data_IF_792919823855
#
_entry.id   IF_792919823855
#
_cell.length_a   1.000
_cell.length_b   1.000
_cell.length_c   1.000
_cell.angle_alpha   90.00
_cell.angle_beta   90.00
_cell.angle_gamma   90.00
#
_symmetry.space_group_name_H-M   'P 1'
#
loop_
_entity.id
_entity.type
_entity.pdbx_description
1 polymer ?
#
# COMPACT_ATOMS: atom_id res chain seq x y z
N UNK A 1 15.56 23.66 -37.15
CA UNK A 1 15.53 22.79 -35.99
C UNK A 1 14.34 23.15 -35.44
N UNK A 2 13.39 21.78 -35.36
CA UNK A 2 12.15 22.11 -34.60
C UNK A 2 12.42 21.56 -33.23
N UNK A 3 11.81 22.57 -32.14
CA UNK A 3 11.83 21.96 -30.38
C UNK A 3 10.04 21.80 -30.38
N UNK A 4 9.81 20.96 -29.51
CA UNK A 4 8.52 20.14 -29.49
C UNK A 4 8.85 19.87 -27.67
N UNK A 5 7.66 20.88 -27.72
CA UNK A 5 7.02 21.27 -25.52
C UNK A 5 6.54 19.80 -25.22
N UNK A 6 6.69 19.22 -24.30
CA UNK A 6 5.55 18.31 -24.17
C UNK A 6 4.39 18.57 -23.27
N UNK A 7 3.21 17.91 -23.53
CA UNK A 7 2.23 18.04 -22.93
C UNK A 7 2.15 18.38 -21.59
N UNK A 8 1.95 19.12 -20.41
CA UNK A 8 2.07 19.51 -19.21
C UNK A 8 1.02 20.17 -18.70
N UNK A 9 0.63 19.09 -17.59
CA UNK A 9 -0.72 19.88 -16.41
C UNK A 9 0.16 20.14 -15.03
N UNK A 10 -0.65 20.45 -14.24
CA UNK A 10 -0.37 21.07 -12.76
C UNK A 10 -1.27 20.08 -12.21
N UNK A 11 -0.66 19.76 -11.24
CA UNK A 11 -1.46 18.47 -9.75
C UNK A 11 -1.75 19.48 -8.81
N UNK A 12 -2.66 19.61 -8.32
CA UNK A 12 -3.12 20.18 -6.98
C UNK A 12 -3.65 19.37 -6.23
N UNK A 13 -3.05 19.09 -5.18
CA UNK A 13 -2.66 18.55 -3.82
C UNK A 13 -4.23 18.87 -2.69
N UNK A 14 -4.09 20.07 -2.77
CA UNK A 14 -5.44 20.82 -1.81
C UNK A 14 -5.61 21.64 -2.97
N UNK A 15 -7.19 21.41 -2.89
CA UNK A 15 -7.91 22.66 -3.76
C UNK A 15 -8.90 23.31 -2.61
N UNK A 16 -8.98 24.64 -3.14
CA UNK A 16 -10.14 25.86 -2.80
C UNK A 16 -10.98 26.51 -3.49
N UNK A 17 -12.41 26.85 -3.17
CA UNK A 17 -13.29 27.30 -3.61
C UNK A 17 -12.69 27.83 -5.26
N UNK A 18 -11.86 28.81 -5.37
CA UNK A 18 -10.81 29.46 -6.28
C UNK A 18 -10.02 28.70 -7.17
N UNK A 19 -10.05 27.70 -6.86
CA UNK A 19 -8.40 26.87 -8.02
C UNK A 19 -9.52 26.66 -9.29
N UNK A 20 -8.39 27.63 -10.04
CA UNK A 20 -9.08 27.27 -11.80
C UNK A 20 -8.86 25.83 -12.17
N UNK A 21 -9.64 25.48 -13.04
CA UNK A 21 -9.64 24.36 -14.24
C UNK A 21 -8.44 24.14 -15.16
N UNK A 22 -8.09 25.43 -15.36
CA UNK A 22 -6.91 25.97 -16.32
C UNK A 22 -6.04 26.86 -15.78
N UNK A 23 -4.34 26.80 -15.99
CA UNK A 23 -3.43 27.58 -15.72
C UNK A 23 -2.63 27.94 -17.26
N UNK A 24 -2.10 29.61 -16.68
CA UNK A 24 -1.15 29.84 -18.21
C UNK A 24 -0.10 29.31 -18.03
N UNK A 25 0.50 28.58 -18.66
CA UNK A 25 1.99 28.84 -19.39
C UNK A 25 2.77 29.50 -20.17
N UNK A 26 3.46 30.31 -19.77
CA UNK A 26 4.22 31.21 -20.84
C UNK A 26 6.06 30.95 -20.88
N UNK A 27 5.95 30.62 -22.27
CA UNK A 27 7.35 30.85 -22.48
C UNK A 27 8.24 31.95 -23.01
N UNK A 28 9.01 32.59 -22.05
CA UNK A 28 9.34 33.43 -22.82
C UNK A 28 11.44 33.25 -23.35
N UNK A 29 10.94 33.77 -24.87
CA UNK A 29 12.13 33.47 -25.93
C UNK A 29 12.61 34.80 -26.40
N UNK A 30 13.44 34.74 -26.84
CA UNK A 30 14.41 36.01 -27.48
C UNK A 30 13.49 36.76 -28.62
N UNK A 31 12.99 35.59 -29.46
CA UNK A 31 12.00 36.28 -30.56
C UNK A 31 10.78 36.17 -30.09
N UNK A 32 10.25 36.29 -29.06
CA UNK A 32 9.04 36.50 -28.54
C UNK A 32 8.52 35.43 -27.25
N UNK A 33 6.77 35.85 -26.97
CA UNK A 33 6.35 35.16 -25.93
C UNK A 33 5.19 34.01 -26.65
N UNK A 34 5.39 32.53 -25.99
CA UNK A 34 4.24 31.81 -26.11
C UNK A 34 3.34 31.77 -24.96
N UNK A 35 2.17 32.05 -25.21
CA UNK A 35 0.78 31.29 -24.12
C UNK A 35 -0.17 30.88 -24.48
N UNK A 36 -0.08 29.43 -23.70
CA UNK A 36 -0.75 28.39 -23.65
C UNK A 36 -1.67 28.13 -22.82
N UNK A 37 -2.93 27.47 -22.48
CA UNK A 37 -3.59 27.11 -21.39
C UNK A 37 -2.78 25.26 -20.82
N UNK A 38 -2.64 25.16 -19.90
CA UNK A 38 -2.60 23.89 -19.60
C UNK A 38 -3.47 23.30 -18.72
N UNK A 39 -4.08 22.37 -18.41
CA UNK A 39 -5.15 21.65 -17.31
C UNK A 39 -4.77 21.68 -16.23
N UNK A 40 -5.18 21.79 -15.26
CA UNK A 40 -5.05 21.22 -13.68
C UNK A 40 -5.77 20.31 -13.05
N UNK A 41 -5.25 19.10 -12.38
CA UNK A 41 -5.75 18.04 -12.08
C UNK A 41 -5.79 18.10 -10.55
N UNK A 42 -6.91 17.91 -10.08
CA UNK A 42 -7.27 18.07 -9.22
C UNK A 42 -7.57 16.97 -7.81
N UNK A 43 -6.70 16.53 -7.24
CA UNK A 43 -6.81 15.00 -6.36
C UNK A 43 -7.94 14.89 -5.30
N UNK A 44 -8.48 15.81 -5.21
CA UNK A 44 -9.95 15.26 -4.40
C UNK A 44 -11.16 15.49 -5.36
N UNK A 45 -10.75 15.38 -6.68
CA UNK A 45 -11.52 15.13 -7.16
C UNK A 45 -11.64 13.54 -8.18
N UNK A 46 -10.60 13.16 -7.63
CA UNK A 46 -10.72 11.66 -8.35
C UNK A 46 -10.87 10.77 -6.93
N UNK A 47 -12.33 9.71 -7.48
CA UNK A 47 -11.90 8.70 -6.45
C UNK A 47 -11.58 7.78 -6.78
N UNK A 48 -11.07 6.83 -5.17
CA UNK A 48 -10.53 5.39 -5.83
C UNK A 48 -10.83 4.75 -7.34
N UNK A 49 -12.14 4.41 -7.30
CA UNK A 49 -12.08 4.10 -9.12
C UNK A 49 -11.69 4.82 -10.33
N UNK A 50 -11.82 6.03 -10.03
CA UNK A 50 -10.99 6.93 -10.77
C UNK A 50 -9.37 6.43 -11.08
N UNK A 51 -8.64 6.21 -10.10
CA UNK A 51 -7.32 6.60 -10.04
C UNK A 51 -7.75 5.28 -10.57
N UNK A 52 -7.58 3.97 -10.23
CA UNK A 52 -7.72 2.87 -10.76
C UNK A 52 -7.81 2.38 -11.96
N UNK A 53 -9.11 2.64 -12.68
CA UNK A 53 -9.52 2.60 -13.90
C UNK A 53 -8.75 3.78 -14.70
N UNK A 54 -8.84 4.73 -14.32
CA UNK A 54 -7.63 5.40 -15.17
C UNK A 54 -6.27 5.46 -15.25
N UNK A 55 -6.07 4.27 -14.51
CA UNK A 55 -4.49 4.19 -13.97
C UNK A 55 -3.34 5.24 -13.68
N UNK A 56 -4.05 6.16 -12.67
CA UNK A 56 -3.52 7.42 -12.48
C UNK A 56 -2.92 6.68 -10.94
N UNK A 57 -2.34 5.51 -10.49
CA UNK A 57 -1.48 4.90 -9.42
C UNK A 57 -0.56 5.81 -8.91
N UNK A 58 0.26 6.67 -9.75
CA UNK A 58 1.03 8.16 -8.69
C UNK A 58 0.05 8.88 -8.00
N UNK A 59 -0.67 9.06 -8.44
CA UNK A 59 -2.33 10.06 -7.10
C UNK A 59 -2.26 9.30 -5.65
N UNK A 60 -2.32 7.68 -5.76
CA UNK A 60 -2.74 6.88 -4.48
C UNK A 60 -1.79 7.62 -3.09
N UNK A 61 -0.27 7.99 -3.15
CA UNK A 61 0.40 8.89 -2.45
C UNK A 61 -0.44 9.90 -1.39
N UNK A 62 -1.42 10.53 -2.57
CA UNK A 62 -1.48 11.57 -2.41
C UNK A 62 -3.46 11.52 -1.67
N UNK A 63 -3.93 10.68 -1.75
CA UNK A 63 -5.27 10.49 -2.13
C UNK A 63 -5.82 10.78 -1.02
N UNK A 64 -5.05 10.76 0.34
CA UNK A 64 -5.44 11.11 1.42
C UNK A 64 -5.58 12.52 1.75
N UNK A 65 -5.50 13.57 0.77
CA UNK A 65 -5.49 15.14 0.57
C UNK A 65 -7.36 15.00 0.77
N UNK A 66 -8.16 14.29 0.16
CA UNK A 66 -9.65 13.86 -0.22
C UNK A 66 -10.04 14.03 1.53
N UNK A 67 -9.28 13.47 2.10
CA UNK A 67 -10.06 13.29 3.85
C UNK A 67 -9.32 14.17 4.80
N UNK A 68 -8.60 14.95 4.25
CA UNK A 68 -7.76 16.26 5.36
C UNK A 68 -8.89 16.69 6.30
N UNK A 69 -9.85 17.42 5.78
CA UNK A 69 -10.69 17.76 6.27
C UNK A 69 -11.70 17.21 7.64
N UNK A 70 -11.60 16.02 7.05
CA UNK A 70 -12.34 15.14 7.94
C UNK A 70 -11.27 14.37 9.16
N UNK A 71 -9.86 14.54 9.11
CA UNK A 71 -8.90 13.98 10.29
C UNK A 71 -9.16 14.48 11.11
N UNK A 72 -9.97 15.65 12.14
CA UNK A 72 -10.29 15.84 13.37
C UNK A 72 -11.40 14.79 13.84
N UNK A 73 -12.18 14.13 12.85
CA UNK A 73 -13.25 13.63 13.48
C UNK A 73 -12.78 11.84 13.38
N UNK A 74 -11.95 11.60 12.05
CA UNK A 74 -10.85 10.53 12.14
C UNK A 74 -10.14 9.87 13.37
N UNK A 75 -9.54 10.85 13.80
CA UNK A 75 -8.98 10.99 15.37
C UNK A 75 -9.78 10.86 16.56
N UNK A 76 -11.04 11.31 16.46
CA UNK A 76 -11.84 11.20 17.68
C UNK A 76 -12.98 9.91 17.63
N UNK A 77 -12.92 9.36 16.49
CA UNK A 77 -14.09 8.52 16.22
C UNK A 77 -13.35 7.00 15.83
N UNK A 78 -13.71 6.22 16.06
CA UNK A 78 -13.14 4.83 16.24
C UNK A 78 -13.67 4.02 15.17
N UNK A 79 -15.09 4.65 14.70
CA UNK A 79 -15.67 4.01 14.01
C UNK A 79 -15.18 4.33 12.34
N UNK A 80 -15.00 5.82 12.36
CA UNK A 80 -15.02 6.41 11.25
C UNK A 80 -13.58 6.28 11.13
N UNK A 81 -12.40 6.25 11.93
CA UNK A 81 -11.27 5.58 11.58
C UNK A 81 -11.35 4.20 11.10
N UNK A 82 -11.94 3.21 11.33
CA UNK A 82 -12.11 2.49 10.78
C UNK A 82 -13.00 1.82 9.35
N UNK A 83 -13.91 2.99 9.11
CA UNK A 83 -14.27 3.06 7.97
C UNK A 83 -13.30 3.37 6.86
N UNK A 84 -12.03 4.42 7.26
CA UNK A 84 -10.98 5.13 6.48
C UNK A 84 -9.71 3.83 6.17
N UNK A 85 -9.43 3.21 7.02
CA UNK A 85 -8.65 1.74 7.29
C UNK A 85 -9.29 0.90 6.18
N UNK A 86 -10.43 0.84 6.25
CA UNK A 86 -10.64 -0.40 5.12
C UNK A 86 -10.97 0.02 3.71
N UNK A 87 -11.15 1.44 3.51
CA UNK A 87 -11.09 2.03 2.40
C UNK A 87 -9.53 1.60 1.51
N UNK A 88 -8.16 2.11 2.70
CA UNK A 88 -6.73 1.74 2.82
C UNK A 88 -6.67 0.52 2.25
N UNK A 89 -7.48 -0.66 2.92
CA UNK A 89 -6.94 -1.75 3.11
C UNK A 89 -7.37 -2.45 1.57
N UNK A 90 -8.42 -1.97 0.80
CA UNK A 90 -8.77 -1.62 -0.72
C UNK A 90 -7.91 -1.25 -1.53
N UNK A 91 -7.24 -0.30 -1.03
CA UNK A 91 -6.46 0.24 -1.97
C UNK A 91 -4.82 -0.73 -2.07
N UNK A 92 -4.56 -1.60 -0.85
CA UNK A 92 -3.43 -2.25 -0.78
C UNK A 92 -3.92 -3.96 -1.79
N UNK A 93 -5.22 -4.27 -1.41
CA UNK A 93 -5.59 -5.19 -2.60
C UNK A 93 -5.53 -5.11 -3.42
N UNK A 94 -5.87 -3.43 -4.21
CA UNK A 94 -6.03 -3.42 -5.32
C UNK A 94 -4.56 -3.17 -6.16
N UNK A 95 -3.61 -2.56 -5.40
CA UNK A 95 -2.23 -2.99 -5.95
C UNK A 95 -1.69 -4.40 -6.22
N UNK A 96 -2.29 -5.13 -4.94
CA UNK A 96 -1.52 -6.68 -4.69
C UNK A 96 -1.81 -7.19 -6.54
N UNK A 97 -3.16 -6.84 -6.37
CA UNK A 97 -3.67 -7.44 -7.96
C UNK A 97 -2.84 -7.25 -8.89
N UNK A 98 -2.85 -5.61 -8.84
CA UNK A 98 -1.97 -4.75 -10.33
C UNK A 98 -0.89 -5.68 -10.37
N UNK A 99 -0.11 -6.05 -9.38
CA UNK A 99 1.23 -7.13 -9.22
C UNK A 99 1.17 -8.16 -9.67
N UNK A 100 0.02 -8.86 -9.12
CA UNK A 100 0.18 -10.35 -9.35
C UNK A 100 -0.19 -10.61 -10.71
N UNK A 101 -1.10 -9.35 -11.77
CA UNK A 101 -1.02 -9.58 -12.99
C UNK A 101 -0.35 -8.80 -13.87
N UNK A 102 1.11 -8.76 -13.03
CA UNK A 102 1.88 -8.29 -13.97
C UNK A 102 1.82 -6.76 -14.30
N UNK A 103 0.89 -5.87 -14.27
CA UNK A 103 0.56 -4.75 -14.35
C UNK A 103 1.18 -3.64 -13.94
N UNK A 104 2.15 -3.82 -12.95
CA UNK A 104 2.74 -3.00 -12.13
C UNK A 104 3.99 -4.14 -12.03
N UNK A 105 5.02 -3.32 -11.18
CA UNK A 105 6.06 -4.04 -10.91
C UNK A 105 5.78 -3.91 -9.38
N UNK A 106 6.64 -5.54 -8.57
CA UNK A 106 7.07 -5.42 -7.42
C UNK A 106 7.61 -3.67 -6.58
N UNK A 107 8.22 -3.60 -7.71
CA UNK A 107 9.18 -2.34 -6.98
C UNK A 107 8.30 -1.53 -6.99
N UNK A 108 7.41 -0.60 -7.99
CA UNK A 108 6.31 0.40 -8.29
C UNK A 108 5.43 0.28 -7.23
N UNK A 109 4.62 -0.83 -6.57
CA UNK A 109 4.02 -0.67 -5.42
C UNK A 109 4.65 -0.74 -4.32
N UNK A 110 6.01 -1.22 -4.13
CA UNK A 110 6.20 -0.49 -2.87
C UNK A 110 6.46 0.31 -2.93
N UNK A 111 7.27 1.23 -3.61
CA UNK A 111 7.13 2.48 -4.04
C UNK A 111 5.84 3.55 -3.78
N UNK A 112 4.63 3.07 -4.23
CA UNK A 112 3.88 3.90 -3.97
C UNK A 112 3.28 3.65 -2.69
N UNK A 113 3.11 2.43 -1.86
CA UNK A 113 2.73 2.36 -0.65
C UNK A 113 3.58 3.06 0.29
N UNK A 114 5.45 2.98 0.35
CA UNK A 114 5.87 4.10 1.24
C UNK A 114 5.86 5.29 0.89
N UNK A 115 5.82 5.76 -0.35
CA UNK A 115 5.06 7.18 -0.69
C UNK A 115 3.92 7.51 0.01
N UNK A 116 3.08 6.59 0.03
CA UNK A 116 1.84 7.02 0.59
C UNK A 116 2.02 6.80 2.38
N UNK A 117 2.62 6.09 3.13
CA UNK A 117 2.93 6.13 4.48
C UNK A 117 3.56 7.15 4.61
N UNK A 118 4.60 7.87 3.76
CA UNK A 118 5.46 9.29 4.52
C UNK A 118 4.38 10.56 4.30
N UNK A 119 3.49 10.70 3.00
CA UNK A 119 2.70 11.67 3.33
C UNK A 119 1.48 11.34 4.09
N UNK A 120 1.05 10.48 4.44
CA UNK A 120 0.05 10.33 5.29
C UNK A 120 0.65 10.76 7.00
N UNK A 121 2.07 10.82 7.33
CA UNK A 121 2.94 10.88 8.42
C UNK A 121 2.76 12.60 8.41
N UNK A 122 3.21 13.09 7.26
CA UNK A 122 3.55 14.39 7.35
C UNK A 122 2.18 14.91 7.34
N UNK A 123 0.98 14.72 6.57
CA UNK A 123 0.24 15.39 6.76
C UNK A 123 -1.14 15.01 7.82
N UNK A 124 -1.08 14.00 8.47
CA UNK A 124 -1.49 13.83 9.76
C UNK A 124 -0.40 13.88 11.28
N UNK A 125 0.23 14.62 11.02
CA UNK A 125 1.40 14.87 12.28
C UNK A 125 0.57 15.25 13.62
N UNK A 126 -0.60 15.78 13.24
CA UNK A 126 -1.70 16.40 14.87
C UNK A 126 -2.41 15.05 14.79
N UNK A 127 -2.29 14.25 14.24
CA UNK A 127 -3.58 13.00 14.57
C UNK A 127 -3.14 12.01 14.82
N UNK A 128 -2.58 11.64 15.84
CA UNK A 128 -1.90 10.31 16.19
C UNK A 128 -2.75 9.02 15.93
N UNK A 129 -4.27 9.45 16.18
CA UNK A 129 -4.97 8.19 15.39
C UNK A 129 -4.99 7.67 14.10
N UNK A 130 -4.46 8.79 13.40
CA UNK A 130 -4.90 8.60 11.95
C UNK A 130 -3.74 8.46 11.66
N UNK A 131 -2.61 8.54 12.18
CA UNK A 131 -1.20 7.94 11.90
C UNK A 131 -0.58 6.65 12.06
N UNK A 132 -1.13 5.97 13.64
CA UNK A 132 -0.98 4.73 13.61
C UNK A 132 -2.36 4.05 13.20
N UNK A 133 -2.82 4.45 12.38
CA UNK A 133 -4.70 3.93 12.29
C UNK A 133 -3.89 3.63 10.55
N UNK A 134 -3.45 4.31 9.39
CA UNK A 134 -3.54 4.39 8.30
C UNK A 134 -2.06 4.50 7.78
N UNK A 135 -1.12 5.55 8.65
CA UNK A 135 0.28 5.61 8.36
C UNK A 135 0.80 3.95 8.58
N UNK A 136 0.60 3.37 10.11
CA UNK A 136 1.28 2.26 10.43
C UNK A 136 1.15 1.07 9.10
N UNK A 137 -0.45 1.06 8.94
CA UNK A 137 -0.78 0.15 8.09
C UNK A 137 0.21 0.36 6.93
N UNK A 138 0.15 1.53 6.02
CA UNK A 138 0.89 2.10 4.91
C UNK A 138 2.44 1.84 5.14
N UNK A 139 3.00 2.09 6.27
CA UNK A 139 4.38 2.24 6.73
C UNK A 139 4.66 0.10 6.49
N UNK A 140 3.93 -0.74 6.95
CA UNK A 140 4.42 -1.93 6.82
C UNK A 140 4.33 -3.20 7.90
N UNK A 141 3.79 -1.94 9.16
CA UNK A 141 3.24 -2.75 10.60
C UNK A 141 2.24 -3.40 9.74
N UNK A 142 1.62 -3.34 9.66
CA UNK A 142 0.19 -4.65 8.75
C UNK A 142 0.37 -5.27 7.51
N UNK A 143 1.02 -4.52 6.86
CA UNK A 143 1.29 -5.25 5.45
C UNK A 143 2.29 -6.24 5.65
N UNK A 144 1.86 -7.72 5.31
CA UNK A 144 2.81 -8.89 4.56
C UNK A 144 2.98 -8.47 3.11
N UNK A 145 4.60 -8.19 3.26
CA UNK A 145 5.20 -7.87 2.12
C UNK A 145 5.87 -9.11 1.89
N UNK A 146 6.39 -9.29 0.25
CA UNK A 146 6.40 -10.38 -0.07
C UNK A 146 7.81 -10.53 0.77
N UNK A 147 8.84 -9.77 0.63
CA UNK A 147 9.65 -10.31 2.14
C UNK A 147 9.26 -10.74 3.17
N UNK A 148 8.08 -10.79 3.42
CA UNK A 148 7.92 -11.24 5.18
C UNK A 148 6.77 -12.68 4.78
N UNK A 149 6.37 -12.43 3.48
CA UNK A 149 5.66 -13.91 3.03
C UNK A 149 6.81 -15.33 3.21
N UNK A 150 7.65 -14.37 2.64
CA UNK A 150 9.51 -15.39 2.20
C UNK A 150 9.47 -15.79 3.40
N UNK A 151 9.57 -15.18 4.27
CA UNK A 151 9.98 -15.30 5.66
C UNK A 151 9.45 -16.08 6.31
N UNK A 152 7.92 -15.71 6.30
CA UNK A 152 6.95 -16.60 7.13
C UNK A 152 7.02 -18.10 6.13
N UNK A 153 7.12 -18.61 5.11
CA UNK A 153 7.16 -19.78 4.09
C UNK A 153 8.11 -20.64 4.93
N UNK A 154 9.39 -19.77 4.79
CA UNK A 154 11.46 -20.16 5.38
C UNK A 154 10.52 -20.50 6.60
N UNK A 155 9.78 -20.14 7.80
CA UNK A 155 9.99 -20.37 9.17
C UNK A 155 9.07 -21.72 8.93
N UNK A 156 8.11 -21.39 7.92
CA UNK A 156 6.84 -22.64 8.33
C UNK A 156 7.82 -24.21 7.91
N UNK A 157 8.44 -23.64 6.71
CA UNK A 157 9.22 -24.43 5.76
C UNK A 157 9.82 -25.71 7.46
N UNK A 158 10.49 -24.65 7.80
CA UNK A 158 11.82 -25.00 8.64
C UNK A 158 11.19 -25.76 9.98
N UNK A 159 10.48 -25.44 10.25
CA UNK A 159 9.22 -26.11 11.69
C UNK A 159 8.77 -27.19 11.09
N UNK A 160 8.30 -27.74 9.81
CA UNK A 160 7.72 -28.36 9.46
C UNK A 160 9.29 -29.45 8.45
N UNK A 161 9.75 -28.95 8.69
CA UNK A 161 11.04 -29.97 8.43
C UNK A 161 11.39 -30.62 9.70
N UNK A 162 11.49 -29.96 10.77
CA UNK A 162 12.41 -30.35 11.82
C UNK A 162 11.48 -31.23 12.68
N UNK A 163 10.24 -31.29 12.11
CA UNK A 163 8.83 -31.78 12.77
C UNK A 163 9.33 -33.42 12.35
N UNK A 164 9.51 -33.50 10.76
CA UNK A 164 9.32 -34.80 9.75
C UNK A 164 10.77 -35.56 10.22
N UNK A 165 11.68 -34.60 11.08
CA UNK A 165 12.97 -35.48 11.25
C UNK A 165 12.91 -35.87 12.57
N UNK A 166 12.34 -35.41 13.81
CA UNK A 166 12.01 -35.62 14.51
C UNK A 166 10.91 -37.11 14.83
N UNK A 167 10.04 -36.82 13.93
CA UNK A 167 9.18 -37.94 13.74
C UNK A 167 10.11 -39.44 13.60
N UNK A 168 10.54 -39.31 11.78
CA UNK A 168 11.65 -40.17 11.69
C UNK A 168 12.95 -40.60 12.46
N UNK A 169 12.77 -40.21 13.80
CA UNK A 169 13.57 -40.91 14.89
C UNK A 169 13.34 -41.39 15.57
N UNK A 170 11.80 -41.23 15.92
CA UNK A 170 10.92 -42.69 16.22
C UNK A 170 11.26 -42.50 18.09
N UNK A 171 11.62 -41.25 18.34
CA UNK A 171 12.37 -41.40 19.82
C UNK A 171 11.22 -40.60 20.96
N UNK A 172 10.26 -39.14 20.39
CA UNK A 172 9.76 -38.48 20.66
C UNK A 172 8.30 -38.47 20.58
N UNK A 173 7.23 -38.25 21.98
CA UNK A 173 5.90 -37.96 21.52
C UNK A 173 5.46 -36.91 20.35
N UNK A 174 4.03 -36.89 19.84
CA UNK A 174 3.63 -36.16 19.55
C UNK A 174 3.63 -34.89 19.65
N UNK A 175 3.34 -34.73 21.39
CA UNK A 175 3.68 -33.76 21.58
C UNK A 175 4.63 -32.98 22.35
N UNK A 176 5.96 -33.56 22.30
CA UNK A 176 7.16 -33.29 22.60
C UNK A 176 7.96 -32.61 21.43
N UNK A 177 7.17 -33.46 20.37
CA UNK A 177 7.63 -33.01 18.86
C UNK A 177 6.99 -31.43 18.24
N UNK A 178 5.86 -31.12 18.29
CA UNK A 178 5.11 -30.14 18.41
C UNK A 178 5.98 -29.10 19.38
N UNK A 179 6.08 -29.32 20.43
CA UNK A 179 6.49 -28.58 21.03
C UNK A 179 7.91 -28.08 20.74
N UNK A 180 8.84 -29.22 20.20
CA UNK A 180 10.16 -28.91 19.50
C UNK A 180 9.97 -28.30 18.39
N UNK A 181 9.43 -28.23 17.73
CA UNK A 181 8.70 -27.11 16.68
C UNK A 181 8.20 -26.39 16.41
N UNK A 182 7.67 -25.77 17.15
CA UNK A 182 6.54 -24.75 17.42
C UNK A 182 5.61 -24.92 16.26
N UNK A 183 4.87 -26.46 16.83
CA UNK A 183 3.79 -26.32 15.63
C UNK A 183 3.08 -26.99 16.71
N UNK A 184 1.50 -27.10 16.03
CA UNK A 184 0.10 -27.97 17.10
C UNK A 184 0.22 -29.45 16.50
N UNK A 185 0.37 -29.82 17.83
CA UNK A 185 0.11 -31.07 17.42
C UNK A 185 -0.89 -31.77 16.74
N UNK A 186 -2.07 -30.91 16.09
CA UNK A 186 -2.72 -31.47 14.71
C UNK A 186 -1.94 -31.39 13.84
N UNK A 187 -0.86 -30.56 13.33
CA UNK A 187 0.19 -30.25 12.52
C UNK A 187 1.07 -31.59 12.72
N UNK A 188 1.00 -32.17 13.59
CA UNK A 188 2.18 -33.51 13.67
C UNK A 188 1.60 -34.23 13.37
N UNK A 189 0.34 -34.67 13.89
CA UNK A 189 -0.05 -35.16 13.46
C UNK A 189 -0.60 -36.00 11.76
N UNK A 190 -1.39 -35.13 11.47
CA UNK A 190 -1.13 -34.92 9.94
C UNK A 190 0.19 -35.31 9.20
N UNK A 191 1.28 -34.59 9.53
CA UNK A 191 2.58 -34.48 9.05
C UNK A 191 2.77 -36.17 9.50
N UNK A 192 2.52 -37.12 10.69
CA UNK A 192 3.05 -38.20 10.86
C UNK A 192 1.96 -39.42 9.64
N UNK A 193 0.79 -39.09 9.77
CA UNK A 193 -0.30 -39.75 8.55
C UNK A 193 0.36 -39.69 7.46
N UNK A 194 0.64 -38.75 6.98
CA UNK A 194 1.67 -38.60 5.39
C UNK A 194 2.74 -39.50 4.65
N UNK A 195 3.89 -39.80 6.72
CA UNK A 195 4.74 -40.64 6.49
C UNK A 195 4.55 -42.32 6.43
N UNK A 196 3.51 -42.49 6.66
CA UNK A 196 2.76 -44.05 6.67
C UNK A 196 2.04 -44.74 5.71
N UNK A 197 2.30 -43.79 4.57
CA UNK A 197 1.65 -44.31 3.20
C UNK A 197 2.80 -44.75 2.29
#
# INVERSE_FOLDING_TARGET
>A
MTVTFPNTAVLYLRTYKKTPDKMKYVIVTPGGTVKYDIPIMKVQKYSLDDIFEKRLLMLIPFYIFSHENSFPEYNSNEQKLAELKAEYQIILERLDKLEQQGVIGAFDRRTIIELSSDVIKEIAQKYENVQKGVGDMMGGALIETEARKILNQGIDLTKKKTAIKLLKMGKLTIEEIAECSELSVTEVEQLAGLQTV
#
